data_IF_925612801558
#
_entry.id   IF_925612801558
#
_cell.length_a   1.000
_cell.length_b   1.000
_cell.length_c   1.000
_cell.angle_alpha   90.00
_cell.angle_beta   90.00
_cell.angle_gamma   90.00
#
_symmetry.space_group_name_H-M   'P 1'
#
loop_
_entity.id
_entity.type
_entity.pdbx_description
1 polymer ?
#
# COMPACT_ATOMS: atom_id res chain seq x y z
N UNK A 1 4.85 8.93 12.95
CA UNK A 1 3.99 8.76 11.73
C UNK A 1 2.63 8.07 11.16
N UNK A 2 1.86 8.19 11.23
CA UNK A 2 0.17 8.10 11.74
C UNK A 2 -0.10 6.39 10.89
N UNK A 3 -0.31 5.79 12.47
CA UNK A 3 -0.87 4.58 12.17
C UNK A 3 -1.02 3.33 11.28
N UNK A 4 -0.31 3.71 10.21
CA UNK A 4 -0.52 2.66 9.07
C UNK A 4 0.77 1.96 9.24
N UNK A 5 0.30 0.71 8.82
CA UNK A 5 1.95 -0.57 8.36
C UNK A 5 2.39 -0.40 7.29
N UNK A 6 3.41 -0.92 6.62
CA UNK A 6 3.62 -0.57 5.25
C UNK A 6 3.11 -1.88 4.72
N UNK A 7 2.78 -2.76 5.69
CA UNK A 7 2.01 -4.21 4.83
C UNK A 7 0.29 -3.96 4.47
N UNK A 8 0.22 -2.92 5.38
CA UNK A 8 -1.62 -1.93 4.40
C UNK A 8 -1.21 -1.78 3.38
N UNK A 9 -0.36 -1.42 2.65
CA UNK A 9 -0.12 -0.92 1.73
C UNK A 9 -0.26 -1.69 0.46
N UNK A 10 -0.15 -3.12 0.77
CA UNK A 10 0.29 -3.94 -0.14
C UNK A 10 -1.53 -4.66 -0.57
N UNK A 11 -1.32 -5.01 -2.16
CA UNK A 11 -2.91 -5.46 -2.15
C UNK A 11 -3.05 -6.94 -2.40
N UNK A 12 -3.38 -7.78 -1.50
CA UNK A 12 -3.71 -9.10 -1.63
C UNK A 12 -4.30 -9.55 -3.05
N UNK A 13 -5.53 -8.85 -3.70
CA UNK A 13 -6.19 -9.19 -4.79
C UNK A 13 -5.08 -9.05 -6.16
N UNK A 14 -3.93 -8.23 -6.02
CA UNK A 14 -3.06 -7.83 -7.28
C UNK A 14 -2.70 -9.29 -7.81
N UNK A 15 -2.98 -9.16 -9.14
CA UNK A 15 -2.05 -10.57 -10.00
C UNK A 15 -0.54 -10.28 -9.43
N UNK A 16 0.39 -9.15 -9.38
CA UNK A 16 1.65 -9.16 -9.66
C UNK A 16 1.87 -9.33 -8.28
N UNK A 17 1.05 -9.37 -6.54
CA UNK A 17 1.15 -9.81 -5.52
C UNK A 17 1.33 -11.44 -5.60
N UNK A 18 0.13 -11.85 -6.01
CA UNK A 18 -0.23 -12.91 -5.95
C UNK A 18 1.03 -13.93 -7.07
N UNK A 19 1.29 -13.41 -8.03
CA UNK A 19 2.22 -13.91 -8.92
C UNK A 19 3.93 -13.83 -8.16
N UNK A 20 4.08 -13.19 -7.02
CA UNK A 20 4.86 -12.75 -6.75
C UNK A 20 5.45 -14.19 -5.00
N UNK A 21 3.90 -14.44 -5.06
CA UNK A 21 4.15 -15.96 -3.95
C UNK A 21 4.49 -15.70 -2.88
N UNK A 22 4.55 -14.15 -2.15
CA UNK A 22 5.26 -13.71 -1.02
C UNK A 22 4.32 -14.11 -0.19
N UNK A 23 4.98 -14.33 1.36
CA UNK A 23 4.07 -14.44 2.50
C UNK A 23 4.72 -12.94 3.26
N UNK A 24 3.71 -12.03 3.42
CA UNK A 24 3.62 -10.90 3.58
C UNK A 24 3.88 -10.84 5.70
N UNK A 25 3.45 -11.90 5.94
CA UNK A 25 3.04 -12.28 7.16
C UNK A 25 4.77 -12.53 7.78
N UNK A 26 5.70 -13.24 7.09
CA UNK A 26 6.70 -13.79 7.31
C UNK A 26 8.20 -12.43 6.77
N UNK A 27 7.64 -11.34 6.55
CA UNK A 27 8.45 -10.12 5.92
C UNK A 27 8.36 -9.01 6.94
N UNK A 28 9.86 -8.51 6.98
CA UNK A 28 10.07 -6.88 8.33
C UNK A 28 9.47 -5.98 7.01
N UNK A 29 9.06 -5.34 7.52
CA UNK A 29 8.48 -3.87 6.64
C UNK A 29 9.63 -3.41 6.02
N UNK A 30 10.61 -3.21 6.09
CA UNK A 30 11.89 -3.09 5.02
C UNK A 30 11.41 -4.02 3.70
N UNK A 31 11.93 -4.86 4.19
CA UNK A 31 11.64 -6.03 2.90
C UNK A 31 10.36 -5.80 1.95
N UNK A 32 9.24 -5.72 2.74
CA UNK A 32 7.57 -5.09 2.18
C UNK A 32 7.77 -3.96 1.46
N UNK A 33 8.89 -3.20 1.56
CA UNK A 33 9.10 -1.59 1.28
C UNK A 33 9.67 -1.96 -0.28
N UNK A 34 10.79 -2.41 0.07
CA UNK A 34 11.68 -2.56 -0.99
C UNK A 34 10.79 -3.57 -2.06
N UNK A 35 10.34 -4.67 -1.49
CA UNK A 35 9.17 -4.99 -2.49
C UNK A 35 8.40 -4.42 -3.21
N UNK A 36 7.43 -3.57 -2.82
CA UNK A 36 6.57 -2.58 -2.87
C UNK A 36 7.40 -1.54 -4.01
N UNK A 37 8.81 -1.17 -3.71
CA UNK A 37 9.57 -0.12 -4.59
C UNK A 37 9.42 -1.09 -6.03
N UNK A 38 9.99 -2.25 -6.16
CA UNK A 38 10.50 -3.15 -7.05
C UNK A 38 8.85 -3.56 -7.58
N UNK A 39 7.93 -3.82 -7.20
CA UNK A 39 6.57 -3.73 -7.67
C UNK A 39 5.30 -3.14 -7.79
N UNK A 40 5.29 -1.99 -7.63
CA UNK A 40 4.33 -0.87 -7.87
C UNK A 40 3.15 -1.54 -7.63
N UNK A 41 2.29 -2.33 -9.01
CA UNK A 41 1.43 -2.87 -9.14
C UNK A 41 1.13 -3.64 -8.03
N UNK A 42 1.86 -4.35 -7.38
CA UNK A 42 1.23 -5.28 -5.87
C UNK A 42 0.93 -4.28 -4.73
N UNK A 43 0.92 -3.17 -5.06
CA UNK A 43 0.38 -1.97 -4.14
C UNK A 43 -1.07 -1.82 -4.14
N UNK A 44 -1.90 -1.04 -3.38
CA UNK A 44 -3.24 -0.21 -3.64
C UNK A 44 -2.94 1.00 -4.15
N UNK A 45 -3.25 1.40 -4.84
CA UNK A 45 -3.31 2.85 -5.83
C UNK A 45 -4.70 3.29 -6.50
N UNK A 46 -4.27 5.01 -5.87
CA UNK A 46 -3.91 5.51 -5.49
C UNK A 46 -3.12 5.96 -4.16
N UNK A 47 -1.90 6.32 -3.64
CA UNK A 47 -1.96 6.98 -2.46
C UNK A 47 -2.08 8.51 -2.58
N UNK A 48 -3.07 8.79 -1.98
CA UNK A 48 -3.02 10.28 -1.73
C UNK A 48 -2.95 10.72 -0.16
N UNK A 49 -2.22 12.07 0.20
CA UNK A 49 -1.71 12.45 1.23
C UNK A 49 -1.87 13.81 1.62
N UNK A 50 -2.45 14.61 2.31
CA UNK A 50 -1.87 16.18 2.96
C UNK A 50 -0.94 16.41 4.21
N UNK A 51 -0.38 15.18 4.08
CA UNK A 51 0.91 15.17 4.88
C UNK A 51 0.41 15.29 6.50
N UNK A 52 -1.13 15.36 6.74
CA UNK A 52 -1.52 14.83 8.12
C UNK A 52 -2.36 13.11 7.90
N UNK A 53 -2.97 12.91 6.75
CA UNK A 53 -4.09 11.94 6.27
C UNK A 53 -3.30 11.34 5.26
N UNK A 54 -3.52 9.65 5.21
CA UNK A 54 -2.71 9.00 3.78
C UNK A 54 -4.50 8.52 3.58
N UNK A 55 -4.60 8.42 2.58
CA UNK A 55 -5.50 7.70 1.91
C UNK A 55 -5.00 6.59 0.77
N UNK A 56 -5.54 5.48 0.74
CA UNK A 56 -5.08 4.25 0.35
C UNK A 56 -6.16 3.62 -0.64
N UNK A 57 -5.43 3.25 -1.67
CA UNK A 57 -6.38 3.15 -3.03
C UNK A 57 -7.66 4.18 -3.13
N UNK A 58 -8.11 3.77 -4.41
CA UNK A 58 -9.40 4.68 -4.81
C UNK A 58 -10.56 4.88 -3.43
N UNK A 59 -10.89 5.60 -2.99
CA UNK A 59 -11.70 5.65 -1.91
C UNK A 59 -12.10 7.50 -2.35
N UNK A 60 -13.56 7.65 -3.02
CA UNK A 60 -14.15 9.22 -3.75
C UNK A 60 -14.49 10.15 -2.29
N UNK A 61 -15.36 9.54 -1.18
CA UNK A 61 -15.39 10.46 -0.33
C UNK A 61 -13.75 10.90 0.77
N UNK A 62 -13.45 9.92 0.60
CA UNK A 62 -11.89 10.07 1.70
C UNK A 62 -11.17 10.97 0.66
N UNK A 63 -10.60 11.41 -0.45
CA UNK A 63 -10.19 11.72 -1.21
C UNK A 63 -10.31 13.47 -1.81
N UNK A 64 -11.91 14.04 -1.62
CA UNK A 64 -12.53 15.11 -1.75
C UNK A 64 -12.41 15.99 -0.21
N UNK A 65 -12.24 14.66 0.73
CA UNK A 65 -12.36 15.09 2.18
C UNK A 65 -10.64 15.69 2.51
N UNK A 66 -9.53 15.46 2.22
CA UNK A 66 -8.44 15.66 1.58
C UNK A 66 -7.81 16.42 0.58
N UNK A 67 -8.22 16.68 -0.80
CA UNK A 67 -8.45 17.96 -1.54
C UNK A 67 -8.12 19.60 -1.14
#
# INVERSE_FOLDING_TARGET
MGGIKISDLLNPKSTNYKKAQINAENLSGDEIAEFLAANPKAMYRPLLTDGKKLVVGFQPDQMEAIL
#
